data_IF_479470451573
#
_entry.id   IF_479470451573
#
_cell.length_a   1.000
_cell.length_b   1.000
_cell.length_c   1.000
_cell.angle_alpha   90.00
_cell.angle_beta   90.00
_cell.angle_gamma   90.00
#
_symmetry.space_group_name_H-M   'P 1'
#
loop_
_entity.id
_entity.type
_entity.pdbx_description
1 polymer ?
#
# COMPACT_ATOMS: atom_id res chain seq x y z
N UNK A 1 19.07 -1.16 4.00
CA UNK A 1 17.56 0.14 3.08
C UNK A 1 17.39 -0.28 2.20
N UNK A 2 18.24 -0.82 1.08
CA UNK A 2 17.80 -1.39 0.24
C UNK A 2 16.73 -2.94 -0.45
N UNK A 3 17.25 -3.73 0.41
CA UNK A 3 16.45 -5.09 0.44
C UNK A 3 15.26 -4.73 1.24
N UNK A 4 14.95 -4.20 2.93
CA UNK A 4 13.92 -4.01 3.20
C UNK A 4 12.83 -3.10 2.45
N UNK A 5 13.58 -1.86 1.47
CA UNK A 5 12.48 -1.63 0.38
C UNK A 5 12.19 -2.61 -0.97
N UNK A 6 12.77 -3.09 -1.38
CA UNK A 6 12.50 -4.11 -2.45
C UNK A 6 11.18 -5.06 -1.71
N UNK A 7 11.48 -5.45 -0.56
CA UNK A 7 10.91 -6.77 -0.04
C UNK A 7 9.35 -5.81 0.07
N UNK A 8 9.27 -4.90 0.68
CA UNK A 8 8.34 -4.13 0.78
C UNK A 8 7.45 -3.41 -0.48
N UNK A 9 8.17 -3.34 -1.69
CA UNK A 9 7.53 -2.92 -3.00
C UNK A 9 6.77 -4.55 -3.49
N UNK A 10 7.39 -5.31 -3.52
CA UNK A 10 7.28 -6.91 -3.98
C UNK A 10 5.98 -7.18 -3.02
N UNK A 11 5.58 -7.01 -1.81
CA UNK A 11 4.06 -7.09 -1.03
C UNK A 11 3.25 -6.11 -1.25
N UNK A 12 3.83 -4.89 -1.87
CA UNK A 12 2.44 -4.21 -1.98
C UNK A 12 2.09 -4.57 -3.47
N UNK A 13 3.59 -4.83 -4.23
CA UNK A 13 2.84 -5.05 -5.66
C UNK A 13 1.83 -6.64 -5.78
N UNK A 14 2.33 -7.48 -5.11
CA UNK A 14 1.36 -8.94 -4.95
C UNK A 14 -0.29 -8.49 -4.23
N UNK A 15 -0.22 -7.70 -3.27
CA UNK A 15 -1.81 -6.69 -2.64
C UNK A 15 -2.36 -6.04 -4.15
N UNK A 16 -1.47 -5.58 -4.54
CA UNK A 16 -2.07 -4.31 -5.48
C UNK A 16 -2.69 -5.19 -6.77
N UNK A 17 -1.99 -6.32 -7.13
CA UNK A 17 -2.42 -7.33 -7.67
C UNK A 17 -3.53 -8.21 -7.61
N UNK A 18 -3.42 -8.45 -6.61
CA UNK A 18 -4.45 -9.28 -6.03
C UNK A 18 -5.90 -8.88 -5.95
N UNK A 19 -5.98 -7.64 -5.82
CA UNK A 19 -6.66 -6.24 -5.94
C UNK A 19 -7.36 -6.16 -6.99
N UNK A 20 -6.66 -6.40 -8.07
CA UNK A 20 -7.21 -5.94 -9.94
C UNK A 20 -7.52 -7.39 -10.55
N UNK A 21 -6.85 -8.68 -10.11
CA UNK A 21 -7.02 -9.65 -10.76
C UNK A 21 -7.63 -10.59 -10.18
N UNK A 22 -8.11 -10.51 -8.95
CA UNK A 22 -8.24 -12.05 -7.67
C UNK A 22 -7.13 -12.30 -7.03
N UNK A 23 -7.37 -12.70 -5.80
CA UNK A 23 -6.65 -13.30 -4.86
C UNK A 23 -6.05 -14.65 -5.29
N UNK A 24 -6.07 -15.90 -5.98
CA UNK A 24 -5.94 -16.69 -6.72
C UNK A 24 -4.54 -16.20 -7.40
N UNK A 25 -4.61 -14.97 -7.89
CA UNK A 25 -3.37 -15.01 -9.10
C UNK A 25 -2.45 -14.43 -8.36
N UNK A 26 -2.21 -13.79 -6.95
CA UNK A 26 -1.31 -13.17 -6.60
C UNK A 26 0.03 -13.31 -6.70
N UNK A 27 0.33 -14.62 -6.88
CA UNK A 27 1.68 -15.06 -6.53
C UNK A 27 2.21 -15.28 -8.18
N UNK A 28 1.76 -15.22 -8.84
CA UNK A 28 2.40 -14.28 -10.34
C UNK A 28 3.00 -13.12 -10.11
N UNK A 29 2.55 -12.34 -9.76
CA UNK A 29 3.64 -10.87 -9.31
C UNK A 29 4.96 -10.97 -8.69
N UNK A 30 4.87 -12.06 -8.28
CA UNK A 30 6.16 -12.63 -7.63
C UNK A 30 7.72 -12.90 -8.69
N UNK A 31 6.82 -13.54 -9.63
CA UNK A 31 7.83 -13.85 -11.05
C UNK A 31 8.35 -12.74 -11.70
N UNK A 32 7.02 -11.71 -11.94
CA UNK A 32 7.07 -10.40 -12.52
C UNK A 32 8.01 -9.15 -12.07
N UNK A 33 8.11 -9.16 -10.44
CA UNK A 33 8.70 -8.44 -9.80
C UNK A 33 10.47 -9.14 -10.01
N UNK A 34 10.52 -10.63 -9.78
CA UNK A 34 11.86 -11.01 -10.28
C UNK A 34 12.60 -10.44 -11.27
N UNK A 35 11.89 -10.60 -12.15
CA UNK A 35 12.32 -9.90 -13.75
C UNK A 35 12.44 -8.78 -14.30
N UNK A 36 11.29 -8.20 -13.73
CA UNK A 36 11.39 -6.55 -13.44
C UNK A 36 12.73 -5.83 -12.59
N UNK A 37 13.15 -6.89 -11.74
CA UNK A 37 14.71 -6.55 -10.94
C UNK A 37 15.92 -6.90 -11.84
N UNK A 38 15.92 -7.23 -13.24
CA UNK A 38 16.76 -8.29 -13.73
C UNK A 38 16.93 -6.48 -14.82
N UNK A 39 15.74 -6.34 -15.18
CA UNK A 39 15.18 -5.31 -16.01
C UNK A 39 16.20 -3.85 -15.70
N UNK A 40 15.69 -3.62 -13.97
CA UNK A 40 16.37 -2.30 -13.42
C UNK A 40 18.18 -2.33 -13.49
N UNK A 41 18.47 -3.55 -13.43
CA UNK A 41 20.04 -3.28 -13.12
C UNK A 41 20.33 -3.28 -14.19
N UNK A 42 20.00 -3.18 -15.90
CA UNK A 42 20.62 -3.25 -16.69
C UNK A 42 19.88 -1.64 -17.10
N UNK A 43 18.91 -1.14 -16.65
CA UNK A 43 18.48 0.48 -17.18
C UNK A 43 19.11 1.53 -16.83
N UNK A 44 19.75 2.98 -17.40
CA UNK A 44 19.96 3.58 -16.65
C UNK A 44 19.19 4.22 -15.54
N UNK A 45 20.14 5.00 -14.40
CA UNK A 45 19.62 5.22 -13.47
C UNK A 45 18.38 6.79 -14.05
N UNK A 46 18.73 7.11 -14.84
CA UNK A 46 18.01 8.55 -15.08
C UNK A 46 16.40 7.72 -15.56
N UNK A 47 16.77 6.94 -16.74
CA UNK A 47 15.55 6.63 -17.05
C UNK A 47 14.46 5.95 -15.61
N UNK A 48 15.38 4.97 -14.92
CA UNK A 48 14.53 4.44 -14.09
C UNK A 48 13.75 5.49 -12.95
N UNK A 49 14.40 6.43 -12.76
CA UNK A 49 14.12 7.84 -11.76
C UNK A 49 12.83 8.38 -12.30
N UNK A 50 12.68 8.63 -13.96
CA UNK A 50 12.03 9.77 -14.68
C UNK A 50 10.66 8.36 -14.76
N UNK A 51 10.69 7.41 -15.01
CA UNK A 51 9.80 6.52 -14.53
C UNK A 51 8.69 6.19 -13.27
N UNK A 52 9.79 6.07 -12.15
CA UNK A 52 9.74 5.88 -10.91
C UNK A 52 8.19 7.49 -10.75
N UNK A 53 9.20 8.46 -10.94
CA UNK A 53 8.07 9.88 -11.01
C UNK A 53 6.74 10.03 -11.46
N UNK A 54 7.16 10.23 -12.88
CA UNK A 54 6.03 9.42 -13.23
C UNK A 54 4.73 8.14 -12.69
N UNK A 55 5.31 7.29 -12.52
CA UNK A 55 4.69 6.51 -12.14
C UNK A 55 3.79 7.11 -10.70
N UNK A 56 4.72 7.43 -9.56
CA UNK A 56 3.78 8.28 -8.62
C UNK A 56 2.59 9.74 -8.53
N UNK A 57 3.46 10.23 -9.68
CA UNK A 57 2.86 11.34 -10.23
C UNK A 57 1.00 10.50 -10.38
N UNK A 58 1.04 9.86 -11.15
CA UNK A 58 -0.15 9.30 -11.48
C UNK A 58 -1.12 8.48 -10.37
N UNK A 59 -0.22 7.82 -9.43
CA UNK A 59 -0.95 7.37 -8.31
C UNK A 59 -1.44 8.51 -7.22
N UNK A 60 -0.72 9.50 -7.25
CA UNK A 60 -1.40 10.87 -6.57
C UNK A 60 -2.81 11.32 -6.22
N UNK A 61 -2.72 11.26 -7.74
CA UNK A 61 -3.78 11.83 -8.44
C UNK A 61 -5.26 11.55 -7.79
N UNK A 62 -5.56 9.57 -8.03
CA UNK A 62 -6.65 9.18 -7.41
C UNK A 62 -6.52 9.14 -5.93
N UNK A 63 -5.08 9.01 -5.56
CA UNK A 63 -5.05 8.93 -4.10
C UNK A 63 -5.44 10.13 -3.40
N UNK A 64 -4.96 11.00 -3.56
CA UNK A 64 -5.71 12.50 -2.95
C UNK A 64 -6.74 12.87 -3.33
N UNK A 65 -7.47 12.51 -4.14
CA UNK A 65 -9.46 13.01 -4.55
C UNK A 65 -10.35 11.95 -3.76
N UNK A 66 -9.48 10.91 -3.83
CA UNK A 66 -10.37 9.58 -2.82
C UNK A 66 -10.33 10.50 -0.82
N UNK A 67 -9.16 10.98 -0.50
CA UNK A 67 -8.49 10.92 0.70
C UNK A 67 -9.42 12.52 0.78
N UNK A 68 -9.94 13.89 -0.48
CA UNK A 68 -10.26 14.35 -0.17
C UNK A 68 -11.94 14.44 0.08
N UNK A 69 -12.23 13.51 -0.62
CA UNK A 69 -13.83 13.34 -0.61
C UNK A 69 -13.73 12.15 0.88
N UNK A 70 -13.39 11.60 1.27
CA UNK A 70 -13.03 10.91 2.17
C UNK A 70 -12.84 11.67 3.83
N UNK A 71 -12.30 12.42 3.83
CA UNK A 71 -11.96 13.03 4.69
C UNK A 71 -13.21 13.61 5.66
N UNK A 72 -14.14 14.31 4.77
CA UNK A 72 -15.54 14.45 6.24
C UNK A 72 -16.09 13.24 6.64
N UNK A 73 -15.66 12.38 6.61
CA UNK A 73 -16.38 10.54 6.90
C UNK A 73 -15.33 10.35 7.84
N UNK A 74 -13.50 10.16 7.48
CA UNK A 74 -12.66 10.06 8.07
C UNK A 74 -12.86 11.11 9.82
N UNK A 75 -13.19 12.26 9.13
CA UNK A 75 -13.58 13.59 10.86
C UNK A 75 -14.33 12.77 11.37
N UNK A 76 -15.46 12.47 11.35
CA UNK A 76 -16.64 11.93 12.45
C UNK A 76 -16.35 10.41 12.55
N UNK A 77 -15.46 9.33 11.49
CA UNK A 77 -15.16 8.13 12.66
C UNK A 77 -14.49 8.38 13.62
N UNK A 78 -13.27 9.70 13.18
CA UNK A 78 -11.96 10.24 14.55
C UNK A 78 -12.72 10.31 15.31
N UNK A 79 -13.83 11.18 15.34
CA UNK A 79 -14.60 12.17 16.41
C UNK A 79 -15.15 10.64 17.23
N UNK A 80 -16.16 10.06 16.85
CA UNK A 80 -16.56 8.73 17.61
C UNK A 80 -15.14 7.78 18.38
N UNK A 81 -13.66 7.55 17.56
CA UNK A 81 -13.16 6.66 18.17
C UNK A 81 -12.26 7.22 19.26
N UNK A 82 -11.61 8.35 19.26
CA UNK A 82 -11.33 9.48 20.60
C UNK A 82 -12.26 9.66 21.51
N UNK A 83 -14.09 9.55 21.51
CA UNK A 83 -15.00 9.67 22.50
C UNK A 83 -15.00 8.38 22.97
N UNK A 84 -15.25 7.30 22.42
CA UNK A 84 -14.92 5.97 22.85
C UNK A 84 -14.08 5.57 23.62
N UNK A 85 -12.68 6.32 23.11
CA UNK A 85 -11.06 5.96 23.94
C UNK A 85 -11.34 6.56 25.01
N UNK A 86 -11.64 7.90 25.26
CA UNK A 86 -11.80 8.87 26.00
C UNK A 86 -12.71 8.25 27.58
N UNK A 87 -14.23 7.13 27.48
CA UNK A 87 -15.16 7.24 28.01
C UNK A 87 -14.43 5.23 28.83
N UNK A 88 -13.77 5.14 28.02
CA UNK A 88 -12.90 3.77 27.95
C UNK A 88 -13.66 2.09 27.38
N UNK A 89 -14.07 3.24 26.48
CA UNK A 89 -15.23 1.82 26.11
C UNK A 89 -14.99 0.64 24.79
N UNK A 90 -13.07 0.83 24.80
CA UNK A 90 -12.62 -0.56 24.02
C UNK A 90 -12.86 -0.88 25.03
N UNK A 91 -12.91 -2.69 24.65
CA UNK A 91 -13.09 -3.88 25.34
C UNK A 91 -11.15 -4.09 25.19
N UNK A 92 -10.65 -4.31 26.65
CA UNK A 92 -9.47 -4.87 26.44
C UNK A 92 -9.33 -6.37 25.48
N UNK A 93 -8.59 -6.61 24.48
CA UNK A 93 -8.73 -7.80 24.15
C UNK A 93 -7.73 -8.31 24.69
N UNK A 94 -8.58 -9.34 25.46
CA UNK A 94 -7.85 -10.41 26.06
C UNK A 94 -7.88 -11.41 25.08
N UNK A 95 -6.64 -11.54 24.68
CA UNK A 95 -5.61 -12.25 23.70
C UNK A 95 -6.07 -13.56 24.60
N UNK A 96 -6.88 -14.57 23.66
CA UNK A 96 -7.23 -15.74 23.50
C UNK A 96 -6.15 -16.24 22.65
N UNK A 97 -4.88 -16.69 22.57
CA UNK A 97 -4.42 -17.53 21.71
C UNK A 97 -5.25 -19.21 21.38
N UNK A 98 -6.08 -18.94 20.69
CA UNK A 98 -6.12 -20.75 20.11
C UNK A 98 -5.04 -20.63 19.43
#
# INVERSE_FOLDING_TARGET
FSVSSMLSYSYYGTKCLGFLLGAERQNLYNYFYVFSIIFGAVASLDAVINLIDGMFALMAIPTMISALLLSPKVREASKEYFTKLKNGEFKEYTGKKE
#
